data_IF_229307193301
#
_entry.id   IF_229307193301
#
_cell.length_a   1.000
_cell.length_b   1.000
_cell.length_c   1.000
_cell.angle_alpha   90.00
_cell.angle_beta   90.00
_cell.angle_gamma   90.00
#
_symmetry.space_group_name_H-M   'P 1'
#
loop_
_entity.id
_entity.type
_entity.pdbx_description
1 polymer ?
#
# COMPACT_ATOMS: atom_id res chain seq x y z
N UNK A 1 -39.12 -52.78 23.31
CA UNK A 1 -39.87 -51.19 24.80
C UNK A 1 -38.85 -49.82 23.88
N UNK A 2 -39.56 -48.59 23.54
CA UNK A 2 -40.84 -48.10 23.74
C UNK A 2 -41.38 -47.30 22.72
N UNK A 3 -42.86 -47.52 21.99
CA UNK A 3 -43.46 -46.78 21.26
C UNK A 3 -43.65 -45.22 20.93
N UNK A 4 -44.18 -44.53 20.46
CA UNK A 4 -44.91 -43.49 20.11
C UNK A 4 -45.56 -43.05 18.54
N UNK A 5 -47.19 -43.51 18.84
CA UNK A 5 -47.99 -43.39 17.51
C UNK A 5 -48.45 -42.03 17.78
N UNK A 6 -48.11 -41.45 16.08
CA UNK A 6 -49.49 -41.03 15.63
C UNK A 6 -50.68 -40.41 15.21
N UNK A 7 -51.51 -39.67 14.45
CA UNK A 7 -51.18 -38.86 13.70
C UNK A 7 -52.63 -37.85 13.54
N UNK A 8 -52.49 -37.39 11.91
CA UNK A 8 -53.61 -36.65 11.74
C UNK A 8 -54.36 -34.95 12.10
N UNK A 9 -55.01 -34.46 11.17
CA UNK A 9 -55.41 -34.22 10.29
C UNK A 9 -55.24 -33.01 9.42
N UNK A 10 -55.55 -32.86 7.88
CA UNK A 10 -55.80 -31.90 7.28
C UNK A 10 -57.13 -31.61 6.59
N UNK A 11 -57.15 -30.02 6.99
CA UNK A 11 -59.11 -29.81 6.26
C UNK A 11 -59.34 -28.47 5.22
N UNK A 12 -59.70 -29.51 4.61
CA UNK A 12 -60.19 -28.20 3.28
C UNK A 12 -61.55 -27.78 3.49
N UNK A 13 -61.73 -26.48 2.78
CA UNK A 13 -63.41 -26.20 3.06
C UNK A 13 -63.48 -25.26 1.71
N UNK A 14 -64.43 -25.36 0.72
CA UNK A 14 -64.57 -24.90 -0.46
C UNK A 14 -65.99 -24.83 -0.12
N UNK A 15 -66.69 -23.69 -0.84
CA UNK A 15 -67.90 -22.98 -1.30
C UNK A 15 -68.31 -22.56 -2.83
N UNK A 16 -69.12 -23.38 -3.47
CA UNK A 16 -69.85 -22.75 -4.60
C UNK A 16 -70.83 -21.57 -4.33
N UNK A 17 -71.27 -20.61 -5.03
CA UNK A 17 -71.20 -20.23 -6.70
C UNK A 17 -72.21 -19.47 -7.20
N UNK A 18 -71.51 -18.53 -8.33
CA UNK A 18 -72.27 -18.17 -9.18
C UNK A 18 -73.96 -17.11 -9.38
N UNK A 19 -73.58 -15.80 -9.52
CA UNK A 19 -74.08 -15.64 -10.33
C UNK A 19 -74.02 -14.58 -11.50
N UNK A 20 -74.23 -14.42 -12.56
CA UNK A 20 -73.29 -12.84 -13.81
C UNK A 20 -74.63 -12.22 -13.70
N UNK A 21 -73.62 -11.38 -14.98
CA UNK A 21 -74.53 -9.98 -16.32
C UNK A 21 -74.30 -8.74 -15.82
N UNK A 22 -73.88 -7.68 -16.34
CA UNK A 22 -73.29 -7.65 -17.80
C UNK A 22 -72.40 -6.75 -17.88
N UNK A 23 -72.27 -6.44 -19.48
CA UNK A 23 -71.39 -5.32 -19.51
C UNK A 23 -71.66 -3.73 -19.94
N UNK A 24 -70.83 -3.07 -19.38
CA UNK A 24 -70.56 -1.21 -20.81
C UNK A 24 -68.86 -1.40 -20.11
N UNK A 25 -67.85 -0.71 -21.25
CA UNK A 25 -66.53 -0.59 -21.36
C UNK A 25 -66.32 0.89 -20.78
N UNK A 26 -65.40 1.43 -20.77
CA UNK A 26 -64.80 2.56 -20.96
C UNK A 26 -63.24 2.50 -20.36
N UNK A 27 -62.12 2.40 -21.32
CA UNK A 27 -60.80 2.42 -21.04
C UNK A 27 -60.49 3.64 -20.37
N UNK A 28 -59.57 2.72 -19.28
CA UNK A 28 -58.35 3.54 -18.55
C UNK A 28 -56.86 3.09 -18.56
N UNK A 29 -55.80 3.55 -18.81
CA UNK A 29 -54.62 3.28 -19.35
C UNK A 29 -54.14 2.65 -17.96
N UNK A 30 -53.80 1.40 -18.41
CA UNK A 30 -53.05 0.70 -16.81
C UNK A 30 -51.31 1.91 -17.04
N UNK A 31 -51.06 2.10 -15.48
CA UNK A 31 -50.35 2.89 -14.90
C UNK A 31 -48.98 1.66 -15.27
N UNK A 32 -47.64 2.18 -16.25
CA UNK A 32 -46.57 0.94 -16.25
C UNK A 32 -46.17 1.12 -15.20
N UNK A 33 -45.37 0.32 -15.13
CA UNK A 33 -44.24 -0.04 -13.69
C UNK A 33 -43.51 1.23 -13.30
N UNK A 34 -43.73 1.77 -12.36
CA UNK A 34 -42.85 3.08 -11.91
C UNK A 34 -41.83 2.48 -11.88
N UNK A 35 -40.91 3.83 -13.07
CA UNK A 35 -39.73 3.87 -13.22
C UNK A 35 -38.75 4.40 -12.35
N UNK A 36 -38.19 2.94 -11.19
CA UNK A 36 -37.55 3.38 -10.06
C UNK A 36 -36.16 4.12 -10.70
N UNK A 37 -35.85 5.61 -10.73
CA UNK A 37 -34.78 6.44 -10.95
C UNK A 37 -34.34 5.81 -9.98
N UNK A 38 -33.56 4.25 -10.41
CA UNK A 38 -31.81 4.54 -9.90
C UNK A 38 -31.48 6.22 -9.85
N UNK A 39 -31.51 6.28 -8.36
CA UNK A 39 -30.39 7.57 -8.00
C UNK A 39 -29.06 6.71 -8.17
N UNK A 40 -28.34 7.27 -9.39
CA UNK A 40 -27.27 7.59 -9.69
C UNK A 40 -26.23 8.30 -8.75
N UNK A 41 -26.46 7.65 -7.66
CA UNK A 41 -25.11 8.23 -6.76
C UNK A 41 -23.85 7.48 -7.74
N UNK A 42 -23.30 8.68 -8.18
CA UNK A 42 -21.61 9.02 -8.62
C UNK A 42 -21.17 7.61 -7.55
N UNK A 43 -20.62 6.84 -8.37
CA UNK A 43 -19.60 5.96 -7.28
C UNK A 43 -18.40 6.49 -6.74
N UNK A 44 -18.33 6.88 -5.36
CA UNK A 44 -17.15 6.95 -4.73
C UNK A 44 -15.88 6.72 -4.90
N UNK A 45 -15.00 7.97 -6.25
CA UNK A 45 -13.97 8.13 -6.45
C UNK A 45 -13.05 8.62 -5.97
N UNK A 46 -12.97 9.14 -4.20
CA UNK A 46 -12.23 9.58 -3.44
C UNK A 46 -10.94 8.11 -3.35
N UNK A 47 -9.93 8.83 -2.90
CA UNK A 47 -9.12 7.95 -2.32
C UNK A 47 -8.92 6.67 -1.43
N UNK A 48 -9.08 5.64 -1.72
CA UNK A 48 -9.20 4.43 -0.34
C UNK A 48 -7.73 5.01 0.73
N UNK A 49 -6.70 5.40 0.54
CA UNK A 49 -5.76 5.57 1.34
C UNK A 49 -4.93 7.71 1.51
N UNK A 50 -4.84 7.91 2.66
CA UNK A 50 -4.79 9.37 2.48
C UNK A 50 -4.16 9.60 1.91
N UNK A 51 -3.97 11.36 1.73
CA UNK A 51 -2.84 11.91 1.15
C UNK A 51 -1.81 12.66 1.94
N UNK A 52 -1.20 12.28 2.48
CA UNK A 52 0.47 12.05 3.47
C UNK A 52 0.63 13.87 3.01
N UNK A 53 0.73 14.52 4.02
CA UNK A 53 1.72 15.85 3.77
C UNK A 53 3.22 15.64 3.65
N UNK A 54 4.01 16.32 2.72
CA UNK A 54 5.14 15.91 2.97
C UNK A 54 6.00 16.81 4.07
N UNK A 55 6.69 16.24 4.92
CA UNK A 55 7.72 16.83 6.40
C UNK A 55 9.23 16.24 5.93
N UNK A 56 9.61 17.44 5.32
CA UNK A 56 10.93 17.22 4.55
C UNK A 56 11.12 15.91 3.45
N UNK A 57 11.47 15.01 3.74
CA UNK A 57 11.95 13.31 3.42
C UNK A 57 11.04 12.43 4.05
N UNK A 58 10.02 12.53 4.95
CA UNK A 58 8.90 11.68 5.33
C UNK A 58 7.97 11.86 5.32
N UNK A 59 6.75 11.26 5.37
CA UNK A 59 5.24 11.30 4.91
C UNK A 59 4.76 9.84 5.66
N UNK A 60 3.37 10.55 6.44
CA UNK A 60 2.72 9.28 6.83
C UNK A 60 3.36 9.12 8.76
N UNK A 61 2.77 8.25 9.17
CA UNK A 61 2.73 8.25 10.41
C UNK A 61 2.50 6.50 11.01
N UNK A 62 3.22 6.33 11.97
CA UNK A 62 2.93 4.55 12.90
C UNK A 62 1.60 4.78 13.37
N UNK A 63 0.95 3.80 12.88
CA UNK A 63 -0.54 3.70 13.10
C UNK A 63 -0.98 2.11 14.24
N UNK A 64 -1.61 1.84 14.71
CA UNK A 64 -1.35 0.44 15.34
C UNK A 64 -3.33 -0.27 15.04
N UNK A 65 -3.60 -1.23 14.99
CA UNK A 65 -4.62 -1.67 15.06
C UNK A 65 -4.88 -2.90 15.88
N UNK A 66 -6.13 -3.41 16.46
CA UNK A 66 -6.40 -4.38 17.08
C UNK A 66 -7.35 -4.70 16.55
N UNK A 67 -6.55 -6.36 15.67
CA UNK A 67 -7.29 -7.35 15.49
C UNK A 67 -8.95 -7.70 15.77
N UNK A 68 -9.57 -8.84 15.40
CA UNK A 68 -10.44 -9.67 15.41
C UNK A 68 -10.35 -11.02 15.02
N UNK A 69 -11.42 -11.67 15.56
CA UNK A 69 -10.73 -13.05 15.47
C UNK A 69 -10.74 -13.72 14.09
N UNK A 70 -11.39 -12.75 13.17
CA UNK A 70 -11.73 -13.36 11.45
C UNK A 70 -10.76 -12.29 11.02
N UNK A 71 -10.14 -11.77 11.30
CA UNK A 71 -8.94 -10.64 10.56
C UNK A 71 -7.99 -11.68 9.85
N UNK A 72 -7.21 -11.41 8.98
CA UNK A 72 -5.98 -11.85 8.45
C UNK A 72 -5.14 -10.85 7.81
N UNK A 73 -3.96 -10.76 7.81
CA UNK A 73 -2.60 -9.65 7.36
C UNK A 73 -3.47 -9.52 5.19
N UNK A 74 -3.98 -9.99 4.80
CA UNK A 74 -4.31 -9.92 3.24
C UNK A 74 -5.54 -9.69 3.46
N UNK A 75 -6.52 -9.58 4.35
CA UNK A 75 -7.66 -8.99 4.86
C UNK A 75 -8.14 -7.57 4.99
N UNK A 76 -7.09 -7.42 6.49
CA UNK A 76 -6.37 -6.23 6.52
C UNK A 76 -5.94 -5.48 5.78
N UNK A 77 -4.63 -6.15 5.20
CA UNK A 77 -4.15 -5.05 3.74
C UNK A 77 -5.26 -4.65 2.76
N UNK A 78 -6.27 -5.76 2.08
CA UNK A 78 -7.08 -5.52 1.32
C UNK A 78 -8.28 -4.40 2.07
N UNK A 79 -8.47 -3.93 3.18
CA UNK A 79 -9.66 -2.98 3.04
C UNK A 79 -8.78 -1.83 3.91
N UNK A 80 -7.62 -1.82 4.72
CA UNK A 80 -7.10 -0.59 4.72
C UNK A 80 -5.69 -0.56 3.77
N UNK A 81 -5.61 -1.40 2.67
CA UNK A 81 -4.92 -0.54 1.11
C UNK A 81 -3.17 -0.40 1.87
N UNK A 82 -2.71 -2.31 2.65
CA UNK A 82 -1.29 -2.24 2.91
C UNK A 82 -0.81 -3.19 2.79
N UNK A 83 0.28 -3.81 1.54
CA UNK A 83 0.35 -4.63 1.08
C UNK A 83 0.77 -6.19 2.45
N UNK A 84 0.85 -7.12 2.05
CA UNK A 84 0.81 -8.57 2.33
C UNK A 84 1.76 -8.16 3.54
N UNK A 85 3.28 -8.14 2.30
CA UNK A 85 4.53 -8.64 2.96
C UNK A 85 4.90 -7.22 4.21
N UNK A 86 4.44 -6.09 3.38
CA UNK A 86 5.03 -4.53 4.92
C UNK A 86 4.25 -5.41 5.79
N UNK A 87 2.74 -5.92 6.27
CA UNK A 87 2.40 -6.34 7.76
C UNK A 87 2.65 -7.18 8.16
N UNK A 88 3.35 -8.32 7.32
CA UNK A 88 4.46 -9.71 7.91
C UNK A 88 5.55 -9.13 8.30
N UNK A 89 6.53 -8.33 7.51
CA UNK A 89 7.68 -7.63 8.14
C UNK A 89 7.55 -6.44 9.27
N UNK A 90 6.22 -5.60 9.54
CA UNK A 90 6.19 -4.54 10.38
C UNK A 90 5.53 -5.28 12.01
N UNK A 91 5.56 -6.84 11.96
CA UNK A 91 4.80 -7.45 13.19
C UNK A 91 5.12 -8.84 13.44
N UNK A 92 6.69 -8.84 13.52
CA UNK A 92 7.38 -10.62 13.80
C UNK A 92 6.64 -11.12 15.05
N UNK A 93 6.68 -12.25 14.77
CA UNK A 93 5.74 -13.43 15.54
C UNK A 93 4.21 -13.43 15.90
N UNK A 94 3.48 -12.26 14.99
CA UNK A 94 2.15 -12.54 14.71
C UNK A 94 2.00 -13.66 13.24
N UNK A 95 0.94 -14.19 13.95
CA UNK A 95 0.82 -15.22 12.75
C UNK A 95 -0.08 -14.53 11.84
N UNK A 96 0.01 -14.36 10.33
CA UNK A 96 -0.48 -13.62 9.37
C UNK A 96 -1.88 -14.35 9.16
N UNK A 97 -2.52 -15.20 8.79
CA UNK A 97 -3.51 -15.77 8.93
C UNK A 97 -4.49 -16.04 10.23
N UNK A 98 -3.80 -15.68 11.32
CA UNK A 98 -4.99 -15.83 12.51
C UNK A 98 -4.43 -14.96 13.11
N UNK A 99 -3.97 -13.76 12.94
CA UNK A 99 -3.90 -12.97 14.08
C UNK A 99 -4.13 -13.12 15.80
N UNK A 100 -5.15 -13.58 15.86
CA UNK A 100 -6.15 -13.24 17.15
C UNK A 100 -6.98 -12.43 17.49
N UNK A 101 -7.74 -12.66 18.33
CA UNK A 101 -8.89 -11.65 18.60
C UNK A 101 -8.03 -10.64 19.84
N UNK A 102 -8.19 -9.31 19.38
CA UNK A 102 -7.03 -8.47 20.86
C UNK A 102 -5.82 -7.95 20.64
N UNK A 103 -5.44 -8.73 19.07
CA UNK A 103 -3.47 -8.69 18.75
C UNK A 103 -3.28 -7.32 18.68
N UNK A 104 -2.77 -6.51 19.22
CA UNK A 104 -2.21 -4.89 18.46
C UNK A 104 -1.28 -5.68 17.66
N UNK A 105 -1.30 -4.68 16.40
CA UNK A 105 -0.40 -4.95 14.82
C UNK A 105 0.07 -3.38 14.86
N UNK A 106 1.05 -3.39 14.07
CA UNK A 106 1.63 -2.08 14.04
C UNK A 106 1.28 -2.17 12.32
N UNK A 107 0.73 -0.69 11.78
CA UNK A 107 0.37 -0.51 10.33
C UNK A 107 1.33 0.79 9.84
N UNK A 108 2.98 0.18 9.17
CA UNK A 108 3.91 1.19 8.91
C UNK A 108 3.56 1.77 7.50
N UNK A 109 2.44 2.83 8.12
CA UNK A 109 2.21 3.99 7.09
C UNK A 109 3.19 5.44 7.30
N UNK A 110 4.43 5.03 7.39
CA UNK A 110 5.10 6.19 8.12
C UNK A 110 6.34 6.09 6.88
N UNK A 111 6.91 6.43 5.65
CA UNK A 111 7.67 6.61 4.78
C UNK A 111 8.64 7.46 4.87
N UNK A 112 9.90 6.72 4.67
CA UNK A 112 11.04 7.84 3.69
C UNK A 112 10.79 7.83 2.35
N UNK A 113 10.72 8.74 1.80
CA UNK A 113 9.92 9.64 0.76
C UNK A 113 11.36 8.59 -0.14
N UNK A 114 11.42 7.92 -1.43
CA UNK A 114 12.45 7.79 -2.66
C UNK A 114 13.29 9.05 -3.15
N UNK A 115 14.52 8.72 -2.95
CA UNK A 115 15.34 10.03 -3.53
C UNK A 115 15.15 10.23 -5.05
N UNK A 116 13.78 10.77 -5.67
CA UNK A 116 13.24 10.71 -6.85
C UNK A 116 13.07 11.73 -6.88
N UNK A 117 12.46 12.67 -7.86
CA UNK A 117 12.01 13.96 -8.52
C UNK A 117 10.42 13.46 -7.77
N UNK A 118 9.92 14.09 -6.80
CA UNK A 118 8.69 13.93 -6.75
C UNK A 118 7.77 14.34 -7.18
N UNK A 119 7.12 13.89 -8.36
CA UNK A 119 6.32 13.75 -9.39
C UNK A 119 5.71 12.83 -9.83
N UNK A 120 4.77 12.46 -10.11
CA UNK A 120 3.87 11.93 -10.66
C UNK A 120 3.81 10.02 -9.99
N UNK A 121 3.70 9.39 -10.69
CA UNK A 121 4.33 7.80 -9.62
C UNK A 121 5.77 7.10 -9.82
N UNK A 122 5.90 6.99 -8.77
CA UNK A 122 7.10 6.50 -8.28
C UNK A 122 6.97 4.82 -7.93
N UNK A 123 7.15 4.13 -8.53
CA UNK A 123 6.73 2.59 -7.39
C UNK A 123 8.25 2.04 -7.50
N UNK A 124 8.54 1.91 -6.52
CA UNK A 124 9.65 1.62 -5.64
C UNK A 124 9.50 -0.54 -5.32
N UNK A 125 10.14 -1.41 -5.93
CA UNK A 125 10.08 -3.04 -6.66
C UNK A 125 10.17 -3.49 -5.04
N UNK A 126 11.38 -2.74 -4.26
CA UNK A 126 11.99 -3.26 -3.48
C UNK A 126 10.96 -3.17 -2.12
N UNK A 127 10.42 -2.39 -2.25
CA UNK A 127 9.08 -2.38 -1.06
C UNK A 127 7.58 -2.49 -1.73
N UNK A 128 7.31 -2.88 -3.05
CA UNK A 128 6.22 -3.36 -3.28
C UNK A 128 5.21 -2.02 -3.15
N UNK A 129 6.09 -0.74 -3.60
CA UNK A 129 4.86 0.61 -3.16
C UNK A 129 4.80 1.14 -4.60
N UNK A 130 3.63 1.33 -4.66
CA UNK A 130 3.60 2.76 -5.60
C UNK A 130 3.15 4.44 -4.49
N UNK A 131 4.25 5.34 -4.79
CA UNK A 131 3.67 6.39 -4.37
C UNK A 131 3.32 7.41 -5.68
N UNK A 132 2.36 7.73 -5.19
CA UNK A 132 1.35 9.18 -6.32
C UNK A 132 1.70 10.46 -5.68
N UNK A 133 2.54 11.34 -6.29
CA UNK A 133 3.29 12.68 -5.70
C UNK A 133 2.02 13.65 -6.08
N UNK A 134 0.84 13.99 -5.61
CA UNK A 134 -0.15 14.49 -6.11
C UNK A 134 -0.15 16.27 -5.59
N UNK A 135 -1.02 17.28 -6.10
CA UNK A 135 -0.55 18.27 -5.94
C UNK A 135 -0.12 18.96 -4.11
N UNK A 136 -0.74 18.37 -3.50
CA UNK A 136 -1.17 18.07 -2.12
C UNK A 136 -0.21 17.38 -1.13
N UNK A 137 0.36 16.39 -1.75
CA UNK A 137 1.07 15.77 -0.69
C UNK A 137 1.59 14.38 -1.91
N UNK A 138 1.47 12.82 -1.03
CA UNK A 138 1.96 11.46 -1.64
C UNK A 138 1.22 10.57 -1.27
N UNK A 139 0.42 9.84 -2.27
CA UNK A 139 -0.73 8.91 -1.69
C UNK A 139 0.68 7.45 -1.98
N UNK A 140 0.59 6.76 -0.93
CA UNK A 140 1.20 5.26 -1.04
C UNK A 140 -0.03 4.33 -1.29
N UNK A 141 0.63 3.23 -2.28
CA UNK A 141 -0.26 2.54 -2.95
C UNK A 141 0.35 1.15 -2.65
N UNK A 142 0.19 -0.17 -1.88
CA UNK A 142 0.71 -1.27 -2.29
C UNK A 142 0.30 -1.82 -3.51
N UNK A 143 1.71 -2.64 -4.16
CA UNK A 143 1.48 -3.08 -5.45
C UNK A 143 2.02 -4.40 -5.29
N UNK A 144 1.36 -5.75 -6.06
CA UNK A 144 2.01 -6.38 -6.59
C UNK A 144 3.54 -6.54 -7.75
N UNK A 145 4.03 -6.99 -7.35
CA UNK A 145 5.84 -6.85 -8.79
C UNK A 145 5.79 -8.09 -9.07
N UNK A 146 6.50 -8.31 -10.39
CA UNK A 146 6.96 -9.57 -11.35
C UNK A 146 7.97 -10.31 -10.19
N UNK A 147 8.04 -11.42 -10.84
CA UNK A 147 8.64 -12.56 -9.75
C UNK A 147 10.17 -12.16 -9.93
N UNK A 148 11.34 -12.98 -9.72
CA UNK A 148 12.49 -13.26 -10.27
C UNK A 148 12.50 -13.71 -11.39
N UNK A 149 11.64 -14.52 -11.74
CA UNK A 149 11.79 -15.02 -12.99
C UNK A 149 11.48 -14.08 -14.49
N UNK A 150 10.15 -13.60 -13.69
CA UNK A 150 9.43 -12.89 -14.60
C UNK A 150 9.59 -10.72 -14.21
N UNK A 151 10.39 -10.59 -13.96
CA UNK A 151 11.05 -9.06 -13.03
C UNK A 151 10.01 -7.76 -13.74
N UNK A 152 9.62 -7.06 -12.64
CA UNK A 152 9.14 -5.62 -13.64
C UNK A 152 10.63 -5.10 -13.79
N UNK A 153 10.09 -4.42 -15.11
CA UNK A 153 11.48 -3.78 -15.61
C UNK A 153 11.89 -2.02 -15.13
N UNK A 154 13.49 -1.60 -14.74
CA UNK A 154 13.48 -0.29 -14.23
C UNK A 154 13.48 0.14 -15.17
N UNK A 155 12.02 1.29 -15.41
CA UNK A 155 11.95 2.03 -16.32
C UNK A 155 11.58 3.58 -16.25
N UNK A 156 11.26 4.54 -17.34
CA UNK A 156 10.64 5.92 -16.88
C UNK A 156 10.10 5.61 -18.13
N UNK A 157 8.70 5.58 -17.64
CA UNK A 157 7.35 5.63 -18.91
C UNK A 157 6.43 6.70 -18.86
N UNK A 158 5.17 6.85 -19.01
CA UNK A 158 4.61 7.89 -18.66
C UNK A 158 2.77 7.10 -19.01
N UNK A 159 2.11 7.11 -18.52
CA UNK A 159 0.46 6.42 -18.73
C UNK A 159 0.29 7.06 -19.85
N UNK A 160 -0.50 6.27 -20.55
CA UNK A 160 -0.75 6.27 -21.96
C UNK A 160 -2.10 6.41 -22.07
N UNK A 161 -3.15 5.73 -21.11
CA UNK A 161 -4.71 5.60 -21.07
C UNK A 161 -5.25 4.86 -20.18
N UNK A 162 -6.44 5.04 -19.59
CA UNK A 162 -7.31 4.37 -18.34
C UNK A 162 -7.99 3.92 -19.48
N UNK A 163 -8.07 2.17 -18.72
CA UNK A 163 -8.99 1.54 -19.41
C UNK A 163 -10.08 0.94 -17.75
N UNK A 164 -11.75 1.35 -17.81
CA UNK A 164 -12.38 0.54 -17.41
C UNK A 164 -12.83 -0.82 -17.97
N UNK A 165 -13.13 -2.20 -17.41
CA UNK A 165 -13.51 -2.96 -16.95
C UNK A 165 -12.65 -3.49 -18.45
N UNK A 166 -11.07 -3.85 -18.28
CA UNK A 166 -10.64 -4.35 -19.41
C UNK A 166 -10.80 -5.54 -19.95
N UNK A 167 -10.38 -5.95 -21.18
CA UNK A 167 -10.51 -7.33 -21.82
C UNK A 167 -8.50 -7.93 -21.84
N UNK A 168 -8.60 -8.41 -21.47
CA UNK A 168 -7.08 -9.06 -21.49
C UNK A 168 -6.65 -9.70 -22.37
N UNK A 169 -5.49 -9.44 -23.41
CA UNK A 169 -5.18 -10.48 -24.50
C UNK A 169 -3.90 -10.90 -24.23
N UNK A 170 -3.42 -12.10 -23.63
CA UNK A 170 -2.61 -12.39 -23.06
C UNK A 170 -1.15 -12.46 -23.86
N UNK A 171 -0.02 -11.95 -23.37
CA UNK A 171 1.43 -11.58 -24.35
C UNK A 171 1.83 -13.07 -24.74
N UNK A 172 2.81 -13.11 -26.15
CA UNK A 172 2.88 -14.04 -26.91
C UNK A 172 3.96 -14.97 -26.24
N UNK A 173 4.28 -14.75 -25.13
CA UNK A 173 5.60 -15.41 -24.10
C UNK A 173 4.09 -16.31 -23.10
N UNK A 174 2.90 -15.67 -22.53
CA UNK A 174 2.35 -15.94 -21.61
C UNK A 174 1.53 -17.14 -22.43
N UNK A 175 1.36 -17.11 -23.86
CA UNK A 175 0.61 -17.89 -24.95
C UNK A 175 1.55 -19.51 -24.97
N UNK A 176 2.98 -19.03 -24.91
CA UNK A 176 3.87 -19.83 -25.55
C UNK A 176 4.04 -20.78 -23.91
N UNK A 177 4.25 -20.49 -22.78
CA UNK A 177 3.89 -21.04 -21.50
C UNK A 177 2.99 -22.02 -21.58
N UNK A 178 1.71 -21.58 -21.69
CA UNK A 178 0.51 -22.37 -21.50
C UNK A 178 0.38 -23.16 -22.88
N UNK A 179 0.63 -23.18 -23.64
CA UNK A 179 1.17 -24.30 -24.98
C UNK A 179 1.74 -25.22 -24.27
N UNK A 180 3.16 -24.75 -23.70
CA UNK A 180 4.20 -26.15 -23.09
C UNK A 180 3.83 -26.62 -21.87
N UNK A 181 2.91 -26.17 -21.26
CA UNK A 181 2.17 -26.76 -20.08
C UNK A 181 0.88 -27.72 -20.41
N UNK A 182 0.68 -27.08 -22.22
CA UNK A 182 -0.76 -28.14 -22.33
C UNK A 182 -1.80 -27.68 -21.70
N UNK A 183 -1.94 -26.39 -21.10
CA UNK A 183 -3.26 -25.77 -20.66
C UNK A 183 -3.60 -24.73 -21.91
N UNK A 184 -5.15 -24.45 -21.72
CA UNK A 184 -6.12 -24.04 -22.87
C UNK A 184 -6.05 -22.14 -22.31
N UNK A 185 -5.43 -21.43 -22.89
CA UNK A 185 -5.19 -20.19 -22.65
C UNK A 185 -6.07 -19.73 -23.95
N UNK A 186 -7.35 -18.69 -23.77
CA UNK A 186 -8.14 -18.43 -24.72
C UNK A 186 -7.18 -16.67 -25.13
N UNK A 187 -7.88 -17.33 -26.67
CA UNK A 187 -7.10 -15.41 -27.57
C UNK A 187 -7.16 -13.97 -26.61
N UNK A 188 -8.31 -13.85 -25.54
CA UNK A 188 -8.63 -12.86 -25.35
C UNK A 188 -10.00 -13.39 -23.90
N UNK A 189 -9.46 -12.62 -23.03
CA UNK A 189 -10.40 -13.56 -21.33
C UNK A 189 -11.33 -11.42 -21.53
N UNK A 190 -12.43 -11.98 -21.55
CA UNK A 190 -13.19 -10.78 -21.52
C UNK A 190 -13.24 -10.15 -20.43
N UNK A 191 -14.12 -8.70 -19.98
CA UNK A 191 -13.87 -7.94 -18.64
C UNK A 191 -14.65 -9.01 -17.67
N UNK A 192 -14.72 -8.87 -16.70
CA UNK A 192 -15.61 -9.94 -15.26
C UNK A 192 -14.49 -10.04 -14.03
N UNK A 193 -15.27 -10.74 -13.56
CA UNK A 193 -14.50 -10.99 -12.19
C UNK A 193 -13.36 -12.43 -12.53
N UNK A 194 -13.56 -13.11 -13.94
CA UNK A 194 -12.41 -13.92 -14.37
C UNK A 194 -11.15 -13.64 -14.61
N UNK A 195 -11.01 -11.96 -15.24
CA UNK A 195 -9.99 -11.16 -16.10
C UNK A 195 -8.83 -11.00 -15.07
N UNK A 196 -7.60 -11.28 -15.22
CA UNK A 196 -6.55 -11.13 -14.00
C UNK A 196 -5.86 -9.52 -14.87
N UNK A 197 -6.65 -9.02 -15.31
CA UNK A 197 -6.56 -7.48 -15.26
C UNK A 197 -7.08 -6.72 -14.24
N UNK A 198 -8.11 -7.29 -13.79
CA UNK A 198 -9.08 -6.60 -12.93
C UNK A 198 -10.45 -5.63 -13.37
N UNK A 199 -10.55 -5.06 -12.40
CA UNK A 199 -11.72 -3.82 -12.67
C UNK A 199 -11.07 -2.60 -13.30
N UNK A 200 -9.85 -2.32 -13.06
CA UNK A 200 -9.44 -1.24 -14.25
C UNK A 200 -7.72 -1.11 -14.37
N UNK A 201 -7.55 -0.54 -15.59
CA UNK A 201 -5.78 -0.75 -15.88
C UNK A 201 -5.53 0.54 -16.19
N UNK A 202 -3.94 1.44 -15.94
CA UNK A 202 -3.24 2.05 -16.48
C UNK A 202 -2.17 1.58 -17.33
N UNK A 203 -2.15 1.89 -18.71
CA UNK A 203 -1.25 1.95 -19.87
C UNK A 203 0.11 2.06 -19.85
N UNK A 204 1.14 2.15 -19.92
CA UNK A 204 2.06 2.41 -19.64
C UNK A 204 2.85 3.12 -21.34
N UNK A 205 4.11 3.80 -21.29
CA UNK A 205 4.46 3.81 -22.69
C UNK A 205 5.65 2.78 -22.80
N UNK A 206 5.52 2.14 -21.80
CA UNK A 206 6.19 0.71 -21.97
C UNK A 206 5.65 -0.38 -22.10
N UNK A 207 5.78 -0.75 -23.49
CA UNK A 207 5.19 -1.73 -24.03
C UNK A 207 4.98 -3.07 -22.93
N UNK A 208 3.45 -3.68 -23.09
CA UNK A 208 3.35 -5.09 -22.89
C UNK A 208 3.21 -4.77 -20.78
N UNK A 209 3.69 -3.71 -20.40
CA UNK A 209 3.26 -3.17 -18.63
C UNK A 209 2.39 -2.40 -18.42
N UNK A 210 1.26 -2.45 -17.73
CA UNK A 210 0.26 -2.06 -16.99
C UNK A 210 0.38 -1.74 -15.37
N UNK A 211 -0.24 -0.99 -14.75
CA UNK A 211 -0.56 -0.89 -13.28
C UNK A 211 -1.85 -1.58 -13.33
N UNK A 212 -2.48 -2.80 -13.02
CA UNK A 212 -4.13 -3.23 -13.18
C UNK A 212 -4.70 -3.57 -11.76
N UNK A 213 -5.83 -3.92 -11.45
CA UNK A 213 -6.29 -4.45 -10.86
C UNK A 213 -5.82 -5.66 -10.70
N UNK A 214 -6.34 -6.80 -10.05
CA UNK A 214 -6.34 -8.60 -10.10
C UNK A 214 -7.85 -8.71 -9.57
N UNK A 215 -7.32 -10.58 -10.41
CA UNK A 215 -8.60 -11.40 -10.22
C UNK A 215 -8.17 -12.46 -8.41
N UNK A 216 -6.73 -12.07 -8.16
CA UNK A 216 -6.46 -12.64 -7.24
C UNK A 216 -6.97 -12.19 -5.74
N UNK A 217 -7.45 -13.04 -4.81
CA UNK A 217 -7.84 -12.45 -3.78
C UNK A 217 -6.17 -12.18 -2.73
N UNK A 218 -5.40 -12.51 -3.27
CA UNK A 218 -3.88 -12.28 -2.73
C UNK A 218 -3.18 -12.37 -3.79
N UNK A 219 -1.90 -11.36 -3.30
CA UNK A 219 -0.84 -10.91 -4.10
C UNK A 219 -0.32 -9.83 -4.47
N UNK A 220 -0.99 -9.01 -3.72
CA UNK A 220 -0.82 -7.33 -3.70
C UNK A 220 0.09 -7.13 -2.63
N UNK A 221 1.24 -6.24 -2.68
CA UNK A 221 2.34 -6.17 -1.60
C UNK A 221 3.07 -7.58 -2.04
N UNK A 222 3.27 -8.36 -2.66
CA UNK A 222 4.23 -9.51 -2.63
C UNK A 222 4.17 -9.79 -5.03
N UNK A 223 5.86 -9.85 -4.81
CA UNK A 223 6.46 -10.55 -6.07
C UNK A 223 5.63 -11.71 -6.60
N UNK A 224 4.54 -11.24 -7.48
CA UNK A 224 3.26 -12.82 -8.30
C UNK A 224 2.96 -12.40 -9.11
N UNK A 225 3.19 -11.22 -10.09
CA UNK A 225 2.68 -10.76 -11.34
C UNK A 225 4.12 -11.69 -12.59
N UNK A 226 3.69 -11.65 -13.83
CA UNK A 226 4.50 -11.94 -14.84
C UNK A 226 5.15 -10.00 -15.64
N UNK A 227 5.53 -9.62 -14.55
CA UNK A 227 6.10 -8.23 -14.89
C UNK A 227 5.29 -6.61 -14.69
N UNK A 228 3.86 -6.99 -14.45
CA UNK A 228 2.85 -5.96 -14.46
C UNK A 228 2.96 -5.38 -13.05
N UNK A 229 2.31 -4.59 -12.65
CA UNK A 229 2.10 -3.76 -11.31
C UNK A 229 0.53 -4.22 -11.08
N UNK A 230 -0.01 -4.97 -10.12
CA UNK A 230 -1.13 -5.54 -9.62
C UNK A 230 -1.48 -4.47 -8.00
N UNK A 231 -2.58 -3.67 -8.13
CA UNK A 231 -3.18 -2.97 -7.09
C UNK A 231 -4.24 -3.94 -6.74
N UNK A 232 -4.90 -3.78 -5.69
CA UNK A 232 -6.19 -3.86 -5.29
C UNK A 232 -7.56 -3.50 -5.89
N UNK A 233 -8.63 -3.79 -6.56
CA UNK A 233 -9.29 -3.70 -7.15
C UNK A 233 -10.18 -2.52 -7.20
N UNK A 234 -10.31 -2.04 -6.03
CA UNK A 234 -10.84 -0.82 -5.07
C UNK A 234 -9.99 0.29 -5.20
N UNK A 235 -8.79 -0.18 -5.13
CA UNK A 235 -7.92 0.85 -5.03
C UNK A 235 -8.02 1.64 -6.34
N UNK A 236 -7.26 0.91 -7.92
CA UNK A 236 -7.24 1.01 -8.96
C UNK A 236 -8.41 1.73 -9.79
N UNK A 237 -9.58 1.26 -9.15
CA UNK A 237 -11.11 1.51 -9.59
C UNK A 237 -11.14 3.37 -9.41
N UNK A 238 -10.94 3.81 -7.97
CA UNK A 238 -10.79 4.98 -7.81
C UNK A 238 -9.10 5.43 -8.36
N UNK A 239 -8.06 5.40 -8.43
CA UNK A 239 -6.69 5.71 -9.07
C UNK A 239 -6.78 6.27 -10.39
N UNK A 240 -7.72 5.27 -11.22
CA UNK A 240 -7.30 5.53 -12.75
C UNK A 240 -7.87 7.23 -12.70
N UNK A 241 -9.01 7.73 -11.92
CA UNK A 241 -9.40 8.67 -12.08
C UNK A 241 -8.91 9.69 -11.46
N UNK A 242 -7.70 9.57 -10.60
CA UNK A 242 -6.67 10.63 -10.49
C UNK A 242 -5.49 10.80 -11.63
N UNK A 243 -5.27 9.78 -12.11
CA UNK A 243 -4.04 9.98 -13.08
C UNK A 243 -4.49 10.33 -14.64
N UNK A 244 -3.60 11.64 -14.60
CA UNK A 244 -4.00 11.96 -16.08
C UNK A 244 -2.82 11.31 -17.21
N UNK A 245 -3.47 11.07 -18.84
CA UNK A 245 -2.17 10.77 -19.63
C UNK A 245 -0.83 11.80 -19.84
N UNK A 246 -0.15 10.91 -19.93
CA UNK A 246 1.13 12.02 -20.12
C UNK A 246 1.81 11.95 -18.12
N UNK A 247 1.19 11.42 -17.21
CA UNK A 247 1.82 11.32 -15.82
C UNK A 247 3.17 10.93 -16.21
N UNK A 248 4.07 11.09 -15.52
CA UNK A 248 5.29 10.56 -15.64
C UNK A 248 5.31 9.18 -14.49
N UNK A 249 5.76 7.95 -14.56
CA UNK A 249 5.79 6.83 -14.33
C UNK A 249 7.57 6.37 -14.16
N UNK A 250 8.07 6.15 -13.19
CA UNK A 250 9.33 5.96 -12.94
C UNK A 250 9.36 4.64 -11.76
N UNK A 251 10.09 3.70 -12.40
CA UNK A 251 10.13 2.17 -11.16
C UNK A 251 11.76 1.88 -11.16
N UNK A 252 11.85 2.04 -9.82
CA UNK A 252 13.07 2.00 -9.60
C UNK A 252 13.35 0.59 -8.58
N UNK A 253 13.97 0.12 -8.09
CA UNK A 253 14.30 -0.41 -6.57
C UNK A 253 15.67 0.23 -5.94
N UNK A 254 15.01 0.53 -4.57
CA UNK A 254 15.73 1.23 -3.24
C UNK A 254 15.50 0.11 -2.38
N UNK A 255 16.24 -0.26 -1.51
CA UNK A 255 15.72 -1.45 -0.66
C UNK A 255 16.01 -0.67 0.75
N UNK A 256 17.07 0.25 0.21
CA UNK A 256 17.46 1.50 1.52
C UNK A 256 17.21 2.84 0.99
N UNK A 257 16.26 3.40 2.29
CA UNK A 257 16.21 4.85 1.84
C UNK A 257 16.63 6.09 2.53
N UNK A 258 16.99 6.81 2.61
CA UNK A 258 17.76 8.10 3.66
C UNK A 258 16.69 8.69 3.60
N UNK A 259 16.33 10.22 4.73
CA UNK A 259 15.74 11.28 4.60
C UNK A 259 15.81 11.89 5.69
N UNK A 260 15.92 13.78 5.67
CA UNK A 260 16.03 14.50 6.64
C UNK A 260 14.30 14.88 6.98
N UNK A 261 14.43 14.97 8.22
CA UNK A 261 12.96 15.91 8.50
C UNK A 261 13.06 16.14 9.90
N UNK A 262 12.77 17.67 9.96
CA UNK A 262 12.56 17.86 11.24
C UNK A 262 14.27 18.36 12.01
N UNK A 263 15.47 17.93 11.20
CA UNK A 263 16.50 18.26 11.72
C UNK A 263 16.91 16.20 11.82
N UNK A 264 16.05 15.86 11.89
CA UNK A 264 16.78 14.46 11.87
C UNK A 264 16.82 13.76 11.08
N UNK A 265 17.73 12.58 10.74
CA UNK A 265 18.12 11.36 9.58
C UNK A 265 17.17 10.18 9.82
N UNK A 266 16.24 9.90 9.02
CA UNK A 266 15.94 8.61 8.94
C UNK A 266 16.28 7.74 7.98
N UNK A 267 16.04 5.77 8.46
CA UNK A 267 16.87 5.43 7.29
C UNK A 267 15.28 4.18 7.64
N UNK A 268 15.18 4.03 6.54
CA UNK A 268 13.96 3.02 6.12
C UNK A 268 14.91 1.44 5.15
N UNK A 269 14.70 0.63 5.75
CA UNK A 269 15.49 -0.67 5.08
C UNK A 269 14.58 -1.79 4.70
N UNK A 270 14.29 -1.81 3.79
CA UNK A 270 13.60 -3.71 3.33
C UNK A 270 14.11 -4.57 2.85
N UNK A 271 14.16 -5.63 3.91
CA UNK A 271 14.88 -7.36 3.23
C UNK A 271 14.37 -7.76 1.70
N UNK A 272 15.05 -7.80 0.93
CA UNK A 272 14.91 -8.50 -0.20
C UNK A 272 13.65 -9.89 -0.53
N UNK A 273 13.79 -10.49 0.70
CA UNK A 273 13.04 -11.80 1.02
C UNK A 273 12.25 -11.97 2.54
N UNK A 274 11.92 -13.05 2.87
CA UNK A 274 10.92 -12.80 4.05
C UNK A 274 12.11 -14.22 5.00
N UNK A 275 12.95 -14.83 4.50
CA UNK A 275 14.13 -15.81 4.69
C UNK A 275 15.12 -14.79 4.96
N UNK A 276 15.33 -13.73 5.92
CA UNK A 276 16.71 -13.06 6.45
C UNK A 276 17.80 -13.63 6.40
N UNK A 277 18.60 -14.31 5.70
CA UNK A 277 19.66 -14.72 6.14
C UNK A 277 20.99 -13.80 6.46
N UNK A 278 21.92 -14.20 7.37
CA UNK A 278 23.03 -13.93 7.84
C UNK A 278 24.05 -13.42 6.21
N UNK A 279 23.97 -13.91 4.94
CA UNK A 279 24.18 -13.54 4.25
C UNK A 279 23.87 -11.96 3.21
N UNK A 280 22.13 -12.31 3.33
CA UNK A 280 21.86 -10.79 3.09
C UNK A 280 21.19 -9.55 4.25
N UNK A 281 21.57 -10.19 5.11
CA UNK A 281 22.00 -9.11 6.54
C UNK A 281 23.37 -8.24 5.96
N UNK A 282 24.58 -9.12 5.20
CA UNK A 282 25.54 -8.84 5.33
C UNK A 282 25.86 -7.65 3.89
N UNK A 283 25.22 -7.99 2.90
CA UNK A 283 25.11 -7.58 1.60
C UNK A 283 23.93 -6.29 1.84
N UNK A 284 22.83 -6.18 2.91
CA UNK A 284 22.27 -4.93 3.04
C UNK A 284 23.07 -3.84 4.01
N UNK A 285 23.78 -4.75 4.54
CA UNK A 285 24.82 -4.21 5.58
C UNK A 285 25.65 -3.15 4.63
N UNK A 286 26.49 -3.35 3.92
CA UNK A 286 27.12 -2.80 2.82
C UNK A 286 26.77 -1.83 2.12
N UNK A 287 25.57 -2.01 1.30
CA UNK A 287 24.07 -0.88 0.76
C UNK A 287 24.27 0.13 1.73
N UNK A 288 23.68 -0.27 3.02
CA UNK A 288 23.15 0.92 3.41
C UNK A 288 24.60 1.67 4.51
N UNK A 289 25.56 1.25 4.33
CA UNK A 289 27.30 1.93 5.26
C UNK A 289 27.03 2.88 4.07
N UNK A 290 27.08 2.71 2.61
CA UNK A 290 27.53 2.95 1.03
C UNK A 290 26.52 4.21 1.14
N UNK A 291 25.37 3.88 1.46
CA UNK A 291 24.13 5.02 1.44
C UNK A 291 24.30 6.16 2.83
N UNK A 292 24.57 5.36 3.55
CA UNK A 292 24.86 6.48 5.09
C UNK A 292 25.83 7.57 4.63
N UNK A 293 27.19 6.85 4.41
CA UNK A 293 28.53 7.63 4.22
C UNK A 293 28.16 8.72 3.10
N UNK A 294 27.80 8.26 2.06
CA UNK A 294 27.05 8.89 0.94
C UNK A 294 26.43 10.76 1.34
N UNK A 295 25.71 9.96 2.10
CA UNK A 295 24.78 11.25 2.56
C UNK A 295 25.42 11.90 4.13
N UNK A 296 25.94 11.45 4.77
CA UNK A 296 27.14 12.41 5.80
C UNK A 296 28.14 12.93 4.91
N UNK A 297 28.67 12.47 3.63
CA UNK A 297 29.29 13.70 2.80
C UNK A 297 28.68 14.37 2.30
N UNK A 298 27.24 14.54 1.67
CA UNK A 298 26.61 15.52 1.37
C UNK A 298 26.16 16.43 2.59
N UNK A 299 26.06 15.96 3.76
CA UNK A 299 25.73 17.10 5.13
C UNK A 299 26.41 16.84 6.38
N UNK A 300 27.46 17.51 6.35
CA UNK A 300 28.51 17.21 6.55
C UNK A 300 28.12 17.66 8.44
N UNK A 301 27.32 18.49 8.26
CA UNK A 301 26.60 19.55 9.98
C UNK A 301 25.70 17.83 10.49
N UNK A 302 25.65 16.74 9.98
CA UNK A 302 24.42 15.72 10.59
C UNK A 302 25.20 15.07 11.57
N UNK A 303 25.01 14.26 12.58
CA UNK A 303 25.75 13.22 12.93
C UNK A 303 24.90 11.70 13.29
N UNK A 304 25.33 10.48 12.88
CA UNK A 304 24.33 9.50 12.75
C UNK A 304 24.69 8.74 13.80
N UNK A 305 24.39 7.76 14.45
CA UNK A 305 24.22 6.93 15.68
C UNK A 305 24.57 5.50 15.11
N UNK A 306 25.57 4.71 15.00
CA UNK A 306 26.16 3.43 14.23
C UNK A 306 24.80 2.27 14.77
N UNK A 307 24.57 2.43 16.45
CA UNK A 307 23.87 1.13 16.67
C UNK A 307 22.53 1.72 16.29
N UNK A 308 21.95 2.81 16.01
CA UNK A 308 20.56 2.78 15.51
C UNK A 308 20.84 1.95 13.90
N UNK A 309 21.66 2.08 13.23
CA UNK A 309 21.86 1.74 12.00
C UNK A 309 21.65 0.42 11.95
N UNK A 310 22.94 -0.33 13.18
CA UNK A 310 22.78 -1.60 13.14
C UNK A 310 21.42 -2.35 13.31
N UNK A 311 20.46 -1.78 14.52
CA UNK A 311 18.93 -2.29 14.37
C UNK A 311 17.90 -2.39 13.43
N UNK A 312 18.39 -0.75 12.32
CA UNK A 312 17.55 -0.87 11.66
C UNK A 312 17.97 -1.86 10.14
N UNK A 313 19.37 -2.05 10.46
CA UNK A 313 19.70 -3.37 9.30
C UNK A 313 19.21 -4.55 9.90
N UNK A 314 18.81 -5.08 11.13
CA UNK A 314 19.34 -6.27 12.00
C UNK A 314 17.67 -6.00 11.50
N UNK A 315 16.90 -5.53 11.86
CA UNK A 315 15.31 -5.72 11.85
C UNK A 315 14.99 -5.87 10.16
N UNK A 316 15.54 -4.55 9.24
CA UNK A 316 15.24 -4.54 7.82
C UNK A 316 13.33 -4.73 7.82
N UNK A 317 12.66 -4.20 8.49
CA UNK A 317 11.16 -4.47 8.28
C UNK A 317 10.34 -3.49 7.64
N UNK A 318 11.02 -2.70 7.16
CA UNK A 318 10.76 -1.25 6.49
C UNK A 318 10.10 -0.06 7.39
N UNK A 319 10.08 -0.12 8.49
CA UNK A 319 9.75 0.93 9.44
C UNK A 319 11.04 1.80 9.68
N UNK A 320 10.30 2.78 9.62
CA UNK A 320 11.27 4.18 9.36
C UNK A 320 12.15 4.44 10.51
N UNK A 321 13.55 4.60 10.81
CA UNK A 321 14.00 4.37 12.20
C UNK A 321 14.74 5.31 12.37
N UNK A 322 15.05 6.37 13.60
CA UNK A 322 16.17 7.95 13.43
C UNK A 322 17.22 7.25 13.94
N UNK A 323 17.95 7.52 13.03
CA UNK A 323 19.49 7.11 12.97
C UNK A 323 20.09 8.51 13.35
N UNK A 324 19.82 9.52 13.16
CA UNK A 324 20.54 10.82 13.46
C UNK A 324 20.23 12.08 13.34
N UNK A 325 20.64 13.09 13.90
CA UNK A 325 20.13 14.26 13.41
C UNK A 325 21.38 15.23 13.40
N UNK A 326 20.70 16.59 13.06
CA UNK A 326 21.35 17.97 12.71
C UNK A 326 22.12 18.59 13.75
N UNK A 327 23.33 19.14 13.78
CA UNK A 327 24.17 19.38 14.95
C UNK A 327 23.52 20.98 14.54
N UNK A 328 22.60 21.49 15.74
CA UNK A 328 22.36 22.97 15.78
C UNK A 328 23.44 23.68 16.67
N UNK A 329 24.45 24.64 15.32
CA UNK A 329 25.24 25.52 15.71
C UNK A 329 24.43 26.58 16.73
N UNK A 330 24.35 26.32 18.04
CA UNK A 330 24.27 27.69 19.06
C UNK A 330 25.11 28.38 18.54
N UNK A 331 25.10 29.51 18.48
CA UNK A 331 25.59 30.54 18.09
C UNK A 331 26.41 30.93 19.23
N UNK A 332 27.78 30.34 19.16
CA UNK A 332 28.52 31.32 19.86
C UNK A 332 28.94 32.82 19.24
N UNK A 333 28.10 33.43 19.81
CA UNK A 333 28.10 34.93 19.33
C UNK A 333 27.16 35.70 20.17
N UNK A 334 27.54 35.43 21.31
CA UNK A 334 27.30 37.08 21.67
C UNK A 334 28.82 37.51 22.43
N UNK A 335 29.47 38.15 21.67
CA UNK A 335 30.33 39.17 22.21
C UNK A 335 30.31 39.85 23.85
N UNK A 336 30.04 39.01 25.18
CA UNK A 336 29.89 39.24 25.98
C UNK A 336 31.24 38.93 27.13
N UNK A 337 31.78 40.59 27.10
CA UNK A 337 32.89 41.00 27.93
C UNK A 337 33.24 40.04 29.31
N UNK A 338 34.33 39.25 29.55
CA UNK A 338 34.96 38.42 30.57
C UNK A 338 34.30 39.04 32.15
N UNK A 339 33.68 38.54 32.88
CA UNK A 339 33.34 39.01 33.81
C UNK A 339 34.56 39.59 34.85
N UNK A 340 34.29 41.07 35.00
CA UNK A 340 35.69 41.22 36.11
C UNK A 340 35.48 40.72 37.32
N UNK A 341 36.76 40.14 37.59
CA UNK A 341 36.68 39.53 39.28
C UNK A 341 36.64 40.79 39.89
N UNK A 342 35.83 40.65 41.04
CA UNK A 342 35.20 41.40 42.13
C UNK A 342 36.91 41.32 43.01
N UNK A 343 37.60 41.95 43.19
CA UNK A 343 38.19 42.66 44.06
C UNK A 343 37.67 42.44 45.50
N UNK A 344 38.07 41.42 46.60
CA UNK A 344 37.53 41.44 47.28
C UNK A 344 39.13 41.31 48.50
N UNK A 345 38.87 42.39 49.20
CA UNK A 345 40.55 42.35 50.37
C UNK A 345 40.31 41.79 51.53
N UNK A 346 41.43 41.11 51.86
CA UNK A 346 41.98 40.09 52.78
C UNK A 346 41.01 40.33 54.18
N UNK A 347 40.80 39.18 54.43
CA UNK A 347 41.06 38.65 55.91
C UNK A 347 39.70 38.52 56.62
N UNK A 348 39.29 37.41 57.18
CA UNK A 348 38.65 37.08 58.69
C UNK A 348 38.76 35.55 58.45
N UNK A 349 40.03 34.49 59.37
CA UNK A 349 39.52 33.34 59.80
C UNK A 349 38.48 33.22 61.02
N UNK A 350 37.93 32.50 61.18
CA UNK A 350 37.16 31.71 61.80
C UNK A 350 36.93 30.24 62.23
N UNK A 351 37.76 29.76 63.34
CA UNK A 351 37.94 28.66 63.72
C UNK A 351 36.56 28.00 63.95
N UNK A 352 35.75 26.57 63.70
CA UNK A 352 35.25 25.59 64.19
C UNK A 352 35.50 23.95 63.62
#
# INVERSE_FOLDING_TARGET
MMQLNNPFTWLLVLLLASSGVQASGQHAPESGPGEQAATDQAADRSPRVPTFALNGDLAGELQVFTTAYEDTFAGIGNELALGYLELVKANPGVDPWLPGDGTVITLPRMYVLPDVPRKGIVINLAEYRLYYFAEDGVQVYPVGVGTEENPSPLTNAEVTMSLESPAWYPPASIRAEYEASGDFLPRMIPPGPGNPLGSHALLLSEKGYLIHGTNKQFGVGMAVSHGCFRMYNEDISRFVYQVEKGTPVRVIREPVKLGLSGGEVWLEVHRPREDYTAEDRDKLWQEVFAKVEGFVQQHPDVQVRRQSIEIAVDQADGIPTMIGEKLTQMAADEGGEPPQQPKTEPGQTLYF
#
